data_IF_734860536930
#
_entry.id   IF_734860536930
#
_cell.length_a   1.000
_cell.length_b   1.000
_cell.length_c   1.000
_cell.angle_alpha   90.00
_cell.angle_beta   90.00
_cell.angle_gamma   90.00
#
_symmetry.space_group_name_H-M   'P 1'
#
loop_
_entity.id
_entity.type
_entity.pdbx_description
1 polymer ?
#
# COMPACT_ATOMS: atom_id res chain seq x y z
N UNK A 1 15.82 31.29 -6.94
CA UNK A 1 15.03 29.99 -7.27
C UNK A 1 15.36 29.12 -6.77
N UNK A 2 15.49 28.43 -5.80
CA UNK A 2 16.10 27.39 -5.53
C UNK A 2 15.62 26.34 -6.38
N UNK A 3 16.57 25.69 -7.24
CA UNK A 3 16.45 24.12 -7.98
C UNK A 3 15.94 23.60 -6.92
N UNK A 4 14.83 23.35 -6.99
CA UNK A 4 14.34 21.75 -6.33
C UNK A 4 15.09 20.41 -6.88
N UNK A 5 15.11 19.48 -6.64
CA UNK A 5 16.23 18.25 -6.76
C UNK A 5 14.99 17.71 -7.64
N UNK A 6 15.39 17.61 -9.19
CA UNK A 6 14.47 16.46 -10.31
C UNK A 6 13.63 15.65 -9.35
N UNK A 7 14.44 15.27 -8.45
CA UNK A 7 13.84 13.74 -7.86
C UNK A 7 12.40 13.93 -7.29
N UNK A 8 11.80 14.91 -6.80
CA UNK A 8 10.60 15.14 -6.32
C UNK A 8 9.75 14.79 -7.66
N UNK A 9 9.92 14.87 -8.60
CA UNK A 9 8.85 14.72 -9.66
C UNK A 9 8.71 13.46 -10.11
N UNK A 10 10.31 12.54 -10.33
CA UNK A 10 10.24 11.33 -10.53
C UNK A 10 10.14 10.43 -9.95
N UNK A 11 9.87 10.57 -8.01
CA UNK A 11 8.66 10.00 -7.51
C UNK A 11 7.86 9.86 -7.48
N UNK A 12 6.93 11.07 -7.28
CA UNK A 12 5.71 11.95 -8.04
C UNK A 12 5.33 10.82 -9.21
N UNK A 13 6.20 10.68 -10.30
CA UNK A 13 5.40 9.76 -11.47
C UNK A 13 5.72 8.51 -11.20
N UNK A 14 6.32 7.91 -10.90
CA UNK A 14 6.44 6.29 -10.38
C UNK A 14 5.19 6.34 -9.23
N UNK A 15 5.49 6.51 -8.53
CA UNK A 15 4.11 6.84 -7.76
C UNK A 15 2.85 6.53 -7.80
N UNK A 16 2.52 7.53 -9.25
CA UNK A 16 1.66 7.63 -9.64
C UNK A 16 0.90 6.90 -10.86
N UNK A 17 1.78 6.21 -11.17
CA UNK A 17 1.55 4.97 -12.68
C UNK A 17 1.93 3.99 -11.86
N UNK A 18 2.59 3.09 -10.56
CA UNK A 18 2.48 2.50 -9.58
C UNK A 18 0.68 2.15 -9.02
N UNK A 19 0.66 3.01 -8.69
CA UNK A 19 -1.06 3.59 -7.89
C UNK A 19 -1.75 3.11 -8.88
N UNK A 20 -1.84 3.79 -10.20
CA UNK A 20 -2.85 3.81 -11.15
C UNK A 20 -2.52 2.29 -11.64
N UNK A 21 -2.26 1.88 -11.61
CA UNK A 21 -1.95 0.30 -11.96
C UNK A 21 -2.30 -0.55 -10.52
N UNK A 22 -1.87 -0.78 -9.56
CA UNK A 22 -2.24 -1.33 -8.67
C UNK A 22 -3.45 -1.46 -8.05
N UNK A 23 -4.09 -0.24 -8.16
CA UNK A 23 -5.81 -0.03 -7.48
C UNK A 23 -6.88 -0.57 -8.17
N UNK A 24 -6.82 -0.44 -9.91
CA UNK A 24 -7.25 -1.58 -10.32
C UNK A 24 -7.49 -3.21 -10.16
N UNK A 25 -6.59 -3.45 -10.36
CA UNK A 25 -5.67 -4.81 -9.65
C UNK A 25 -6.24 -5.49 -8.81
N UNK A 26 -5.97 -4.43 -7.84
CA UNK A 26 -6.43 -5.37 -5.93
C UNK A 26 -8.23 -5.41 -6.58
N UNK A 27 -9.24 -4.19 -7.53
CA UNK A 27 -10.37 -4.27 -7.05
C UNK A 27 -10.43 -5.47 -7.47
N UNK A 28 -10.09 -6.04 -8.24
CA UNK A 28 -10.30 -7.62 -9.80
C UNK A 28 -10.03 -8.38 -8.30
N UNK A 29 -9.35 -8.50 -7.82
CA UNK A 29 -8.84 -9.57 -6.72
C UNK A 29 -9.10 -9.49 -5.40
N UNK A 30 -10.53 -8.30 -5.22
CA UNK A 30 -10.88 -8.48 -4.06
C UNK A 30 -12.23 -9.77 -3.34
N UNK A 31 -12.82 -10.21 -4.58
CA UNK A 31 -13.81 -11.24 -4.45
C UNK A 31 -13.14 -12.41 -4.88
N UNK A 32 -11.75 -13.31 -5.12
CA UNK A 32 -12.21 -14.67 -5.49
C UNK A 32 -12.46 -15.60 -4.74
N UNK A 33 -12.65 -16.67 -5.39
CA UNK A 33 -13.42 -18.03 -4.75
C UNK A 33 -12.71 -18.33 -3.93
N UNK A 34 -11.57 -18.70 -4.50
CA UNK A 34 -10.05 -19.58 -4.37
C UNK A 34 -9.74 -18.96 -3.01
N UNK A 35 -10.46 -17.52 -2.41
CA UNK A 35 -9.74 -16.77 -1.19
C UNK A 35 -11.18 -16.54 -0.12
N UNK A 36 -11.83 -17.19 -0.34
CA UNK A 36 -13.67 -16.68 -0.05
C UNK A 36 -13.50 -17.24 1.72
N UNK A 37 -13.13 -18.90 1.82
CA UNK A 37 -13.07 -19.30 2.68
C UNK A 37 -12.40 -19.07 3.70
N UNK A 38 -12.87 -19.37 5.09
CA UNK A 38 -11.15 -19.10 6.48
C UNK A 38 -10.26 -19.70 6.33
N UNK A 39 -9.88 -20.62 6.07
CA UNK A 39 -8.78 -21.35 5.82
C UNK A 39 -7.75 -21.09 4.85
N UNK A 40 -8.58 -20.81 3.33
CA UNK A 40 -8.61 -19.59 2.36
C UNK A 40 -7.83 -18.46 2.36
N UNK A 41 -8.49 -17.56 3.09
CA UNK A 41 -8.19 -16.16 3.49
C UNK A 41 -6.54 -16.39 3.92
N UNK A 42 -6.17 -17.22 5.10
CA UNK A 42 -4.61 -17.26 5.29
C UNK A 42 -3.70 -18.05 4.34
N UNK A 43 -3.97 -19.55 3.66
CA UNK A 43 -3.39 -19.91 2.88
C UNK A 43 -3.66 -20.26 1.31
N UNK A 44 -4.41 -19.67 0.81
CA UNK A 44 -5.52 -20.02 -0.10
C UNK A 44 -4.59 -19.04 -1.72
N UNK A 45 -4.81 -19.43 -2.15
CA UNK A 45 -3.61 -18.40 -3.91
C UNK A 45 -4.78 -18.84 -4.71
N UNK A 46 -4.56 -17.33 -5.41
CA UNK A 46 -4.68 -16.69 -7.23
C UNK A 46 -3.93 -16.63 -7.61
N UNK A 47 -3.63 -17.16 -8.59
CA UNK A 47 -2.72 -16.10 -9.92
C UNK A 47 -2.48 -14.67 -10.15
N UNK A 48 -3.85 -14.33 -10.09
CA UNK A 48 -4.11 -12.85 -10.63
C UNK A 48 -3.39 -12.23 -9.09
N UNK A 49 -3.43 -12.66 -8.08
CA UNK A 49 -3.00 -12.40 -6.80
C UNK A 49 -1.78 -12.54 -6.73
N UNK A 50 -1.03 -13.21 -7.28
CA UNK A 50 0.51 -13.26 -8.03
C UNK A 50 0.95 -12.46 -8.93
N UNK A 51 -0.09 -12.37 -9.78
CA UNK A 51 0.51 -11.08 -10.91
C UNK A 51 0.30 -10.06 -10.18
N UNK A 52 -0.40 -9.41 -9.35
CA UNK A 52 -0.46 -8.00 -8.40
C UNK A 52 0.53 -7.80 -7.63
N UNK A 53 0.74 -8.91 -7.06
CA UNK A 53 1.90 -9.05 -6.01
C UNK A 53 3.46 -8.73 -6.83
N UNK A 54 3.50 -8.93 -7.86
CA UNK A 54 4.76 -9.06 -8.70
C UNK A 54 4.77 -7.28 -9.06
N UNK A 55 3.58 -6.81 -8.88
CA UNK A 55 3.83 -5.35 -9.82
C UNK A 55 3.99 -4.58 -8.29
N UNK A 56 2.95 -5.76 -7.21
CA UNK A 56 3.68 -4.54 -5.56
C UNK A 56 5.35 -4.53 -5.16
N UNK A 57 5.22 -5.49 -5.55
CA UNK A 57 7.38 -5.56 -5.28
C UNK A 57 7.89 -4.44 -5.87
N UNK A 58 7.34 -3.63 -6.66
CA UNK A 58 7.41 -2.32 -7.28
C UNK A 58 8.39 -1.47 -6.56
N UNK A 59 7.47 -1.63 -4.52
CA UNK A 59 8.18 -1.33 -3.38
C UNK A 59 9.59 -0.67 -3.59
N UNK A 60 10.53 -2.00 -4.47
CA UNK A 60 11.64 -2.11 -4.10
C UNK A 60 12.20 -0.46 -5.00
N UNK A 61 11.56 -0.09 -5.69
CA UNK A 61 11.77 1.76 -6.29
C UNK A 61 11.91 1.96 -5.19
N UNK A 62 10.93 2.43 -4.46
CA UNK A 62 9.95 3.29 -3.25
C UNK A 62 11.81 3.52 -1.91
N UNK A 63 12.07 1.79 -1.90
CA UNK A 63 13.68 1.77 -1.02
C UNK A 63 14.51 2.60 -1.84
N UNK A 64 14.72 2.54 -3.16
CA UNK A 64 16.22 3.04 -3.82
C UNK A 64 16.00 4.04 -3.68
N UNK A 65 14.83 4.81 -4.37
CA UNK A 65 14.42 6.42 -4.04
C UNK A 65 15.19 7.04 -2.87
N UNK A 66 13.91 6.73 -1.66
CA UNK A 66 14.11 7.01 -0.49
C UNK A 66 15.56 6.94 -0.02
N UNK A 67 16.73 5.60 0.11
CA UNK A 67 17.78 5.73 0.65
C UNK A 67 18.43 6.82 -0.29
N UNK A 68 18.61 6.62 -1.49
CA UNK A 68 19.98 7.27 -2.51
C UNK A 68 19.44 8.83 -2.31
N UNK A 69 17.97 9.41 -1.80
CA UNK A 69 17.72 11.02 -1.98
C UNK A 69 17.42 11.10 -0.13
N UNK A 70 18.03 10.39 0.89
CA UNK A 70 17.75 10.56 1.74
C UNK A 70 16.47 11.26 2.54
N UNK A 71 15.34 10.68 2.19
CA UNK A 71 14.17 10.42 2.51
C UNK A 71 13.81 10.45 3.73
N UNK A 72 12.21 10.52 3.99
CA UNK A 72 12.85 10.20 5.67
C UNK A 72 12.47 8.75 5.95
N UNK A 73 13.03 8.21 7.00
CA UNK A 73 13.53 6.87 7.48
C UNK A 73 11.70 6.10 7.61
N UNK A 74 10.95 7.18 8.04
CA UNK A 74 9.42 6.46 7.65
C UNK A 74 9.14 5.66 6.46
N UNK A 75 9.44 6.59 5.14
CA UNK A 75 9.46 6.12 3.87
C UNK A 75 10.05 5.16 3.27
N UNK A 76 11.87 5.22 3.53
CA UNK A 76 12.17 3.49 3.76
C UNK A 76 11.80 2.14 4.39
N UNK A 77 11.45 2.81 5.75
CA UNK A 77 10.33 1.53 6.66
C UNK A 77 9.38 1.06 6.16
N UNK A 78 8.74 1.67 5.48
CA UNK A 78 7.41 1.90 4.63
C UNK A 78 7.71 0.93 3.47
N UNK A 79 8.69 0.83 2.91
CA UNK A 79 9.58 0.58 1.23
C UNK A 79 9.56 -0.94 1.66
N UNK A 80 10.79 -0.61 2.40
CA UNK A 80 11.04 -2.37 3.19
C UNK A 80 10.31 -3.09 3.59
N UNK A 81 9.35 -2.46 4.27
CA UNK A 81 7.81 -3.39 4.92
C UNK A 81 7.00 -3.83 3.59
N UNK A 82 6.51 -3.18 3.27
CA UNK A 82 5.80 -3.54 1.54
C UNK A 82 6.51 -4.62 0.39
N UNK A 83 7.52 -4.09 0.77
CA UNK A 83 8.51 -5.56 -0.41
C UNK A 83 8.46 -6.62 0.17
N UNK A 84 9.19 -6.31 1.55
CA UNK A 84 9.01 -8.07 2.59
C UNK A 84 7.62 -8.77 2.39
N UNK A 85 6.26 -8.28 2.68
CA UNK A 85 4.99 -8.60 2.93
C UNK A 85 4.57 -9.22 1.32
N UNK A 86 4.58 -8.73 0.01
CA UNK A 86 4.46 -8.79 -0.77
C UNK A 86 5.43 -9.80 -1.36
N UNK A 87 7.10 -9.63 -0.59
CA UNK A 87 7.76 -11.05 -1.74
C UNK A 87 7.95 -12.11 -1.22
N UNK A 88 7.38 -12.40 0.02
CA UNK A 88 7.18 -13.44 1.37
C UNK A 88 5.74 -13.94 0.64
N UNK A 89 5.26 -13.43 0.29
CA UNK A 89 3.47 -13.51 -0.16
C UNK A 89 3.50 -14.92 -1.02
N UNK A 90 4.76 -14.87 -2.07
CA UNK A 90 5.04 -16.26 -2.65
C UNK A 90 4.81 -17.47 -2.16
N UNK A 91 5.31 -17.66 -0.74
CA UNK A 91 5.24 -18.97 -0.07
C UNK A 91 3.24 -18.67 0.39
N UNK A 92 2.02 -19.10 -0.71
CA UNK A 92 1.35 -19.51 -0.35
C UNK A 92 0.87 -18.85 0.82
N UNK A 93 0.57 -17.43 0.68
CA UNK A 93 -0.17 -16.52 2.54
C UNK A 93 -0.32 -15.70 2.22
N UNK A 94 -1.62 -15.02 3.07
CA UNK A 94 -2.12 -13.99 2.74
C UNK A 94 -2.55 -13.64 1.55
N UNK A 95 -2.58 -14.00 0.51
CA UNK A 95 -2.98 -13.88 -1.33
C UNK A 95 -4.39 -13.20 -0.89
N UNK A 96 -5.25 -13.15 0.55
CA UNK A 96 -6.70 -12.13 0.48
C UNK A 96 -6.22 -10.91 0.81
N UNK A 97 -5.62 -10.67 1.78
CA UNK A 97 -5.36 -9.67 2.11
C UNK A 97 -4.14 -8.68 1.74
N UNK A 98 -3.30 -9.09 0.59
CA UNK A 98 -2.42 -8.49 -0.41
C UNK A 98 -3.20 -7.44 -0.70
N UNK A 99 -4.80 -7.81 -1.76
CA UNK A 99 -5.33 -6.88 -2.75
C UNK A 99 -5.96 -5.89 -1.45
N UNK A 100 -6.84 -6.71 -0.19
CA UNK A 100 -7.06 -5.32 0.52
C UNK A 100 -5.96 -4.52 0.85
N UNK A 101 -4.49 -4.78 1.35
CA UNK A 101 -4.03 -3.83 1.81
C UNK A 101 -3.48 -2.73 0.77
N UNK A 102 -3.29 -3.34 -0.06
CA UNK A 102 -3.24 -2.20 -1.41
C UNK A 102 -3.90 -1.40 -2.02
N UNK A 103 -5.02 -1.33 -1.69
CA UNK A 103 -6.18 -0.58 -1.70
C UNK A 103 -6.09 1.00 -0.75
N UNK A 104 -4.90 0.87 0.12
CA UNK A 104 -4.40 1.99 0.81
C UNK A 104 -3.70 3.00 -0.04
N UNK A 105 -3.07 2.55 -1.54
CA UNK A 105 -2.79 3.63 -2.15
C UNK A 105 -4.03 4.35 -2.90
N UNK A 106 -5.26 4.17 -2.22
CA UNK A 106 -6.35 4.76 -2.88
C UNK A 106 -6.18 6.53 -2.79
N UNK A 107 -5.39 6.72 -1.76
CA UNK A 107 -5.38 8.20 -1.50
C UNK A 107 -4.31 8.98 -2.78
N UNK A 108 -3.37 7.76 -2.65
CA UNK A 108 -2.11 8.01 -3.53
C UNK A 108 -1.92 8.86 -4.68
N UNK A 109 -3.12 8.45 -5.92
CA UNK A 109 -3.05 9.59 -6.75
C UNK A 109 -3.75 11.06 -6.62
N UNK A 110 -4.34 10.94 -5.85
CA UNK A 110 -4.84 12.78 -4.88
C UNK A 110 -3.55 13.06 -4.50
N UNK A 111 -2.73 12.74 -3.56
CA UNK A 111 -1.67 13.17 -3.49
C UNK A 111 -0.46 13.57 -3.87
N UNK A 112 -0.09 12.79 -5.43
CA UNK A 112 0.37 13.06 -6.44
C UNK A 112 -0.04 14.23 -7.16
N UNK A 113 -1.54 14.17 -7.44
CA UNK A 113 -2.01 15.89 -8.05
C UNK A 113 -1.91 16.76 -6.92
N UNK A 114 -2.00 16.75 -6.22
CA UNK A 114 -1.76 17.65 -5.27
C UNK A 114 -0.63 18.06 -5.28
N UNK A 115 0.51 17.29 -4.91
CA UNK A 115 1.96 18.27 -5.17
C UNK A 115 2.24 18.36 -6.41
N UNK A 116 1.48 18.41 -7.29
CA UNK A 116 1.45 18.95 -8.50
C UNK A 116 1.03 20.06 -8.90
N UNK A 117 -0.14 19.64 -8.47
CA UNK A 117 -1.17 21.72 -8.81
C UNK A 117 -0.19 22.50 -7.92
N UNK A 118 0.41 22.34 -6.71
CA UNK A 118 1.31 23.40 -5.67
C UNK A 118 2.37 24.20 -6.49
N UNK A 119 2.85 23.12 -7.95
CA UNK A 119 4.02 23.49 -8.77
C UNK A 119 2.94 24.03 -10.00
N UNK A 120 1.59 24.42 -9.96
CA UNK A 120 1.25 24.44 -11.34
C UNK A 120 0.30 25.57 -11.28
N UNK A 121 0.06 26.37 -12.74
CA UNK A 121 -1.02 27.60 -11.90
C UNK A 121 -2.35 27.64 -11.85
N UNK A 122 -2.46 26.25 -11.51
CA UNK A 122 -3.78 25.27 -10.63
C UNK A 122 -4.19 25.46 -9.27
N UNK A 123 -2.20 26.07 -8.65
CA UNK A 123 -2.71 26.19 -6.95
C UNK A 123 -3.72 27.07 -6.87
N UNK A 124 -4.00 26.42 -5.87
CA UNK A 124 -5.50 27.72 -5.03
C UNK A 124 -6.62 27.42 -6.24
N UNK A 125 -7.03 26.84 -7.31
CA UNK A 125 -8.06 27.17 -8.39
C UNK A 125 -9.03 26.04 -7.38
N UNK A 126 -10.82 26.18 -7.43
CA UNK A 126 -11.78 25.20 -7.67
C UNK A 126 -10.55 23.96 -7.30
N UNK A 127 -9.95 23.75 -8.77
CA UNK A 127 -10.01 22.31 -9.31
C UNK A 127 -8.73 21.34 -7.96
N UNK A 128 -7.51 22.58 -7.45
CA UNK A 128 -6.70 22.14 -6.65
C UNK A 128 -7.69 21.72 -5.29
N UNK A 129 -8.72 22.95 -4.89
CA UNK A 129 -9.85 22.38 -3.76
C UNK A 129 -10.21 21.13 -3.50
N UNK A 130 -10.80 20.93 -4.71
CA UNK A 130 -11.70 19.75 -4.95
C UNK A 130 -11.03 18.60 -4.92
N UNK A 131 -10.08 18.08 -5.38
CA UNK A 131 -8.50 17.26 -5.35
C UNK A 131 -7.97 17.25 -3.89
N UNK A 132 -7.96 18.47 -3.31
CA UNK A 132 -7.69 18.38 -1.93
C UNK A 132 -8.61 17.90 -1.07
N UNK A 133 -9.83 17.79 -0.83
CA UNK A 133 -10.73 17.14 -0.60
C UNK A 133 -11.04 15.76 -1.03
N UNK A 134 -10.79 15.72 -2.14
CA UNK A 134 -11.09 14.12 -2.85
C UNK A 134 -9.45 13.10 -1.99
N UNK A 135 -8.48 13.90 -1.30
CA UNK A 135 -7.21 13.37 -0.91
C UNK A 135 -7.42 12.89 0.04
N UNK A 136 -8.37 14.03 0.91
CA UNK A 136 -8.74 13.73 2.51
C UNK A 136 -9.51 12.66 3.00
N UNK A 137 -10.80 12.62 1.62
CA UNK A 137 -11.69 11.79 1.62
C UNK A 137 -11.13 10.33 1.45
N UNK A 138 -10.27 9.88 0.30
CA UNK A 138 -9.72 8.81 0.62
C UNK A 138 -8.63 8.36 1.10
N UNK A 139 -8.27 9.02 1.95
CA UNK A 139 -6.97 8.88 2.96
C UNK A 139 -7.77 8.09 4.44
N UNK A 140 -8.93 8.91 4.66
CA UNK A 140 -9.44 9.22 5.59
C UNK A 140 -10.12 7.00 5.68
N UNK A 141 -10.78 6.69 4.87
CA UNK A 141 -11.91 6.30 4.52
C UNK A 141 -10.81 4.68 3.98
N UNK A 142 -9.92 5.19 2.84
CA UNK A 142 -9.18 3.82 2.29
C UNK A 142 -7.96 2.90 3.57
N UNK A 143 -7.04 3.88 3.98
CA UNK A 143 -6.14 4.01 5.22
C UNK A 143 -6.40 3.57 6.62
N UNK A 144 -7.89 4.77 7.15
CA UNK A 144 -8.20 4.76 8.57
C UNK A 144 -9.08 3.71 8.85
N UNK A 145 -9.99 3.60 8.37
CA UNK A 145 -11.47 3.53 7.91
C UNK A 145 -10.80 1.93 7.83
N UNK A 146 -10.47 1.89 6.39
CA UNK A 146 -11.05 0.03 5.67
C UNK A 146 -10.03 -0.04 6.30
N UNK A 147 -8.38 0.73 6.26
CA UNK A 147 -7.42 -0.06 6.90
C UNK A 147 -7.19 -1.09 8.22
N UNK A 148 -7.74 -0.18 8.89
CA UNK A 148 -7.77 -0.85 10.60
C UNK A 148 -8.94 -2.21 10.39
N UNK A 149 -10.05 -1.65 9.82
CA UNK A 149 -10.76 -2.99 9.59
C UNK A 149 -10.39 -4.22 9.42
N UNK A 150 -9.90 -3.85 7.82
CA UNK A 150 -8.81 -5.01 7.52
C UNK A 150 -7.90 -5.69 8.38
N UNK A 151 -6.74 -4.71 8.87
CA UNK A 151 -5.82 -4.98 9.75
C UNK A 151 -6.51 -5.98 11.15
N UNK A 152 -7.77 -5.78 11.56
CA UNK A 152 -8.56 -6.46 12.67
C UNK A 152 -9.16 -7.55 12.24
N UNK A 153 -9.52 -7.53 10.83
CA UNK A 153 -9.77 -9.02 10.01
C UNK A 153 -8.63 -9.36 9.85
N UNK A 154 -7.57 -8.99 9.47
CA UNK A 154 -5.94 -9.74 9.15
C UNK A 154 -5.93 -10.54 10.90
N UNK A 155 -5.60 -10.40 11.77
CA UNK A 155 -5.43 -10.68 13.11
C UNK A 155 -6.31 -11.18 13.72
N UNK A 156 -7.46 -11.21 13.87
CA UNK A 156 -8.35 -12.39 13.50
C UNK A 156 -7.85 -13.73 13.28
N UNK A 157 -7.91 -13.93 11.43
CA UNK A 157 -7.46 -14.87 10.78
C UNK A 157 -6.08 -15.55 11.23
N UNK A 158 -5.01 -14.67 11.40
CA UNK A 158 -3.57 -15.27 11.39
C UNK A 158 -3.69 -15.83 12.93
N UNK A 159 -4.40 -15.29 13.96
CA UNK A 159 -4.35 -15.62 15.51
C UNK A 159 -5.42 -17.27 15.76
N UNK A 160 -6.59 -17.14 14.65
CA UNK A 160 -7.24 -18.57 14.41
C UNK A 160 -6.73 -19.75 13.67
N UNK A 161 -5.78 -19.23 12.98
CA UNK A 161 -4.78 -20.28 12.50
C UNK A 161 -3.27 -20.40 12.93
N UNK A 162 -2.71 -19.97 14.02
CA UNK A 162 -1.49 -19.28 14.45
C UNK A 162 -0.64 -20.46 14.61
N UNK A 163 -1.41 -21.93 15.19
CA UNK A 163 -0.62 -23.23 15.09
C UNK A 163 -0.01 -23.93 13.88
N UNK A 164 -0.69 -22.96 12.48
CA UNK A 164 -0.46 -23.99 11.35
C UNK A 164 0.80 -22.64 10.52
N UNK A 165 1.12 -21.87 10.87
CA UNK A 165 1.59 -20.65 10.64
C UNK A 165 3.15 -20.63 11.00
N UNK A 166 4.22 -20.68 10.07
CA UNK A 166 5.58 -20.70 10.85
C UNK A 166 5.96 -19.67 11.49
N UNK A 167 6.19 -19.59 12.73
CA UNK A 167 6.55 -18.34 13.66
C UNK A 167 7.55 -17.21 13.22
N UNK A 168 7.95 -17.23 12.29
CA UNK A 168 8.78 -16.27 11.39
C UNK A 168 7.76 -15.69 10.62
N UNK A 169 6.95 -16.36 9.82
CA UNK A 169 5.86 -15.44 8.99
C UNK A 169 5.04 -14.46 9.73
N UNK A 170 4.42 -15.74 11.16
CA UNK A 170 4.13 -14.92 11.90
C UNK A 170 3.95 -13.21 12.48
N UNK A 171 5.41 -13.52 12.69
CA UNK A 171 6.20 -12.32 13.33
C UNK A 171 6.13 -11.28 12.33
N UNK A 172 7.00 -11.42 11.39
CA UNK A 172 7.22 -10.48 10.01
C UNK A 172 5.92 -9.77 9.32
N UNK A 173 4.64 -10.72 9.35
CA UNK A 173 3.51 -9.83 9.27
C UNK A 173 2.82 -9.09 9.66
N UNK A 174 2.97 -9.56 11.04
CA UNK A 174 2.43 -8.73 12.79
C UNK A 174 2.94 -7.39 12.45
N UNK A 175 4.34 -7.65 12.75
CA UNK A 175 5.25 -6.10 12.96
C UNK A 175 5.19 -5.39 11.58
N UNK A 176 5.06 -5.94 10.29
CA UNK A 176 4.92 -5.10 9.01
C UNK A 176 3.49 -4.36 9.31
N UNK A 177 2.26 -4.81 9.60
CA UNK A 177 0.92 -4.48 10.00
C UNK A 177 1.22 -3.64 10.82
N UNK A 178 2.03 -3.32 11.74
CA UNK A 178 1.64 -2.85 13.20
C UNK A 178 2.61 -1.42 12.30
N UNK A 179 3.61 -1.35 11.81
CA UNK A 179 4.74 -0.87 11.13
C UNK A 179 3.80 0.11 10.25
N UNK A 180 3.28 -0.53 9.22
CA UNK A 180 2.36 0.50 8.32
C UNK A 180 0.93 0.80 8.81
N UNK A 181 0.71 0.57 9.69
CA UNK A 181 -0.91 1.34 10.09
C UNK A 181 -0.11 2.36 11.07
N UNK A 182 1.19 2.21 11.87
CA UNK A 182 1.03 3.37 12.23
C UNK A 182 2.19 4.40 11.52
N UNK A 183 2.30 4.08 10.34
CA UNK A 183 2.58 5.21 9.48
C UNK A 183 2.02 5.91 8.88
N UNK A 184 0.54 5.10 8.73
CA UNK A 184 -1.00 5.63 8.64
C UNK A 184 -1.45 6.37 8.93
N UNK A 185 -1.24 6.43 10.65
CA UNK A 185 -1.68 7.12 11.83
C UNK A 185 -0.92 8.43 11.67
N UNK A 186 0.32 8.01 11.38
CA UNK A 186 1.23 9.31 11.37
C UNK A 186 1.16 10.55 10.37
N UNK A 187 0.98 9.65 9.07
CA UNK A 187 0.75 11.17 7.74
C UNK A 187 -0.41 11.31 8.16
#
# INVERSE_FOLDING_TARGET
KRKEPLNGWYTRAVSMLHAVIVIPLAFQCLQLPALSGSRERVFGWDERVGFLHSIACGFLWDILDAVLHFESIGFVLHGIACLTVFGLSYKPFLAYYGPRFLLWELSTPFLNLNWFFDRSPLKGTTIHFVNGLALLVSFFFARLVYGSYMSYNFYQSIIANRADIPPTLFWVYTFGNILLNGLNWFW
#
